data_IF_689416229518
#
_entry.id   IF_689416229518
#
_cell.length_a   1.000
_cell.length_b   1.000
_cell.length_c   1.000
_cell.angle_alpha   90.00
_cell.angle_beta   90.00
_cell.angle_gamma   90.00
#
_symmetry.space_group_name_H-M   'P 1'
#
loop_
_entity.id
_entity.type
_entity.pdbx_description
1 polymer ?
#
# COMPACT_ATOMS: atom_id res chain seq x y z
N UNK A 1 10.98 12.87 24.58
CA UNK A 1 9.69 13.27 23.94
C UNK A 1 8.70 14.24 24.60
N UNK A 2 8.42 15.47 24.12
CA UNK A 2 7.73 16.34 24.30
C UNK A 2 6.41 15.87 24.84
N UNK A 3 5.30 16.18 25.66
CA UNK A 3 3.64 16.55 25.52
C UNK A 3 3.65 16.44 24.20
N UNK A 4 3.40 17.57 23.56
CA UNK A 4 3.11 17.64 22.28
C UNK A 4 3.36 16.10 21.37
N UNK A 5 5.00 16.34 21.34
CA UNK A 5 5.05 14.71 20.15
C UNK A 5 4.18 13.95 20.48
N UNK A 6 4.14 13.27 21.87
CA UNK A 6 3.61 12.19 22.05
C UNK A 6 1.51 12.43 21.86
N UNK A 7 1.07 13.34 21.85
CA UNK A 7 0.20 13.30 21.15
C UNK A 7 -0.45 13.38 19.72
N UNK A 8 0.80 13.79 19.29
CA UNK A 8 1.05 14.11 17.96
C UNK A 8 0.83 12.31 17.38
N UNK A 9 1.89 11.51 18.11
CA UNK A 9 2.02 10.10 17.55
C UNK A 9 0.84 9.27 17.92
N UNK A 10 0.15 9.29 19.07
CA UNK A 10 -0.94 9.10 19.36
C UNK A 10 -2.00 8.91 18.47
N UNK A 11 -2.07 10.53 17.78
CA UNK A 11 -3.15 11.23 16.95
C UNK A 11 -2.87 10.29 15.15
N UNK A 12 -1.54 10.21 14.87
CA UNK A 12 -1.37 9.39 14.11
C UNK A 12 -1.75 8.18 13.96
N UNK A 13 -1.52 7.55 14.99
CA UNK A 13 -1.83 5.72 15.41
C UNK A 13 -3.22 6.00 14.96
N UNK A 14 -4.18 6.40 15.80
CA UNK A 14 -5.22 6.22 15.46
C UNK A 14 -6.25 6.86 14.66
N UNK A 15 -5.51 7.61 13.21
CA UNK A 15 -5.87 8.22 12.03
C UNK A 15 -5.39 6.94 10.95
N UNK A 16 -4.58 6.34 10.64
CA UNK A 16 -4.05 4.90 10.54
C UNK A 16 -4.94 3.95 10.49
N UNK A 17 -5.45 3.69 11.94
CA UNK A 17 -5.92 2.77 11.95
C UNK A 17 -7.81 2.91 11.68
N UNK A 18 -8.16 4.46 12.04
CA UNK A 18 -9.26 4.36 11.42
C UNK A 18 -9.41 4.45 9.40
N UNK A 19 -8.78 4.75 8.76
CA UNK A 19 -8.47 5.03 7.49
C UNK A 19 -8.89 3.23 7.20
N UNK A 20 -7.89 2.60 7.74
CA UNK A 20 -7.99 1.43 7.70
C UNK A 20 -8.91 0.49 7.74
N UNK A 21 -9.70 1.05 8.42
CA UNK A 21 -10.93 0.67 9.17
C UNK A 21 -12.22 1.18 7.87
N UNK A 22 -11.94 2.17 7.32
CA UNK A 22 -12.90 3.02 6.25
C UNK A 22 -12.45 2.19 5.12
N UNK A 23 -11.09 2.25 4.91
CA UNK A 23 -11.12 1.50 3.72
C UNK A 23 -11.35 0.19 3.41
N UNK A 24 -11.00 -0.97 4.02
CA UNK A 24 -11.26 -2.17 4.22
C UNK A 24 -12.34 -2.48 4.69
N UNK A 25 -13.25 -2.20 4.50
CA UNK A 25 -14.72 -2.35 5.43
C UNK A 25 -15.46 -3.59 5.14
N UNK A 26 -15.22 -3.56 3.46
CA UNK A 26 -15.64 -4.99 3.12
C UNK A 26 -14.60 -5.96 3.16
N UNK A 27 -13.70 -6.23 3.73
CA UNK A 27 -12.54 -6.88 3.39
C UNK A 27 -12.25 -7.03 5.10
N UNK A 28 -12.77 -7.88 5.82
CA UNK A 28 -12.72 -7.77 7.45
C UNK A 28 -10.68 -8.54 7.77
N UNK A 29 -10.51 -9.71 6.67
CA UNK A 29 -8.98 -9.80 7.06
C UNK A 29 -7.79 -9.32 6.55
N UNK A 30 -7.71 -8.40 5.11
CA UNK A 30 -7.33 -7.82 4.91
C UNK A 30 -7.03 -6.58 5.81
N UNK A 31 -8.41 -5.72 6.37
CA UNK A 31 -8.30 -5.29 8.00
C UNK A 31 -7.59 -5.38 8.83
N UNK A 32 -7.91 -6.41 9.13
CA UNK A 32 -6.91 -7.07 10.72
C UNK A 32 -5.55 -7.19 10.23
N UNK A 33 -5.22 -7.63 8.80
CA UNK A 33 -3.71 -8.04 9.01
C UNK A 33 -2.99 -6.21 9.13
N UNK A 34 -3.85 -5.32 8.28
CA UNK A 34 -3.71 -4.09 8.33
C UNK A 34 -3.05 -3.45 9.42
N UNK A 35 -4.30 -4.05 10.08
CA UNK A 35 -4.12 -3.01 11.82
C UNK A 35 -3.21 -3.69 12.52
N UNK A 36 -2.50 -5.16 12.46
CA UNK A 36 -2.14 -5.96 13.35
C UNK A 36 -0.28 -5.35 12.66
N UNK A 37 0.01 -4.80 11.75
CA UNK A 37 1.26 -4.43 10.99
C UNK A 37 1.19 -3.17 11.39
N UNK A 38 0.54 -2.59 11.47
CA UNK A 38 0.43 -0.94 12.15
C UNK A 38 0.92 -0.88 13.60
N UNK A 39 0.31 -1.56 14.30
CA UNK A 39 0.51 -1.92 16.04
C UNK A 39 2.02 -2.53 16.01
N UNK A 40 2.05 -3.39 15.26
CA UNK A 40 3.76 -4.24 15.18
C UNK A 40 4.95 -2.77 14.70
N UNK A 41 4.73 -1.80 13.83
CA UNK A 41 5.71 -1.14 13.44
C UNK A 41 5.59 0.29 14.46
N UNK A 42 4.72 0.57 15.14
CA UNK A 42 4.03 1.70 16.09
C UNK A 42 5.04 1.09 17.57
N UNK A 43 5.04 -0.27 18.12
CA UNK A 43 5.52 -1.46 19.00
C UNK A 43 7.08 -1.07 19.02
N UNK A 44 7.38 -2.00 17.83
CA UNK A 44 8.45 -1.35 17.48
C UNK A 44 9.49 -0.59 17.54
N UNK A 45 8.88 0.84 17.02
CA UNK A 45 9.95 2.36 17.62
C UNK A 45 9.28 2.69 18.26
N UNK A 46 8.73 2.09 19.60
CA UNK A 46 8.05 3.08 21.01
C UNK A 46 9.07 3.34 21.96
N UNK A 47 10.39 3.14 21.43
CA UNK A 47 11.76 3.12 22.62
C UNK A 47 12.36 4.37 22.19
N UNK A 48 11.91 4.55 20.20
CA UNK A 48 12.66 5.85 20.07
C UNK A 48 12.28 7.19 20.96
N UNK A 49 13.93 7.87 21.39
CA UNK A 49 13.32 8.86 21.99
C UNK A 49 14.33 10.27 21.47
N UNK A 50 14.54 10.34 20.11
CA UNK A 50 15.55 11.18 19.05
C UNK A 50 14.08 11.81 18.50
N UNK A 51 13.88 13.14 19.07
CA UNK A 51 12.76 14.05 18.15
C UNK A 51 12.64 14.05 16.87
N UNK A 52 14.13 14.23 16.35
CA UNK A 52 13.96 14.32 14.71
C UNK A 52 13.73 12.85 14.25
N UNK A 53 14.27 11.88 14.67
CA UNK A 53 13.57 10.25 14.24
C UNK A 53 11.71 10.49 14.25
N UNK A 54 11.21 10.96 15.54
CA UNK A 54 10.03 10.40 15.94
C UNK A 54 8.97 11.50 15.04
N UNK A 55 9.68 12.47 14.19
CA UNK A 55 9.32 13.64 13.28
C UNK A 55 8.73 12.76 12.22
N UNK A 56 10.29 12.06 12.08
CA UNK A 56 10.28 11.29 10.73
C UNK A 56 9.25 10.19 10.23
N UNK A 57 9.12 9.09 11.24
CA UNK A 57 8.17 8.44 11.57
C UNK A 57 6.65 9.09 11.63
N UNK A 58 6.77 9.97 12.19
CA UNK A 58 5.42 10.94 11.86
C UNK A 58 4.94 11.07 11.03
N UNK A 59 5.91 11.27 9.53
CA UNK A 59 5.97 11.83 8.21
C UNK A 59 4.99 10.63 7.79
N UNK A 60 5.85 9.43 8.08
CA UNK A 60 6.07 8.20 7.21
C UNK A 60 4.27 7.73 7.72
N UNK A 61 4.19 7.93 8.67
CA UNK A 61 2.50 7.48 9.32
C UNK A 61 1.44 7.99 8.27
N UNK A 62 1.62 9.73 8.66
CA UNK A 62 1.05 10.48 7.84
C UNK A 62 0.76 10.07 6.06
N UNK A 63 1.69 10.25 5.32
CA UNK A 63 2.13 9.13 4.06
C UNK A 63 1.44 7.81 3.87
N UNK A 64 1.80 7.64 4.72
CA UNK A 64 0.60 5.87 4.80
C UNK A 64 -0.60 6.05 4.82
N UNK A 65 -1.22 6.62 5.49
CA UNK A 65 -2.36 7.25 5.88
C UNK A 65 -3.13 8.48 4.49
N UNK A 66 -2.61 9.08 4.07
CA UNK A 66 -2.77 9.37 2.71
C UNK A 66 -2.97 8.32 1.51
N UNK A 67 -1.82 7.75 1.67
CA UNK A 67 -1.48 6.66 0.14
C UNK A 67 -2.89 5.31 0.48
N UNK A 68 -3.15 5.00 1.69
CA UNK A 68 -4.26 4.34 1.95
C UNK A 68 -5.79 4.76 1.72
N UNK A 69 -5.58 5.95 2.26
CA UNK A 69 -7.31 6.59 1.47
C UNK A 69 -7.22 7.01 0.31
N UNK A 70 -6.63 7.49 -0.47
CA UNK A 70 -6.30 7.90 -1.82
C UNK A 70 -6.12 6.74 -2.98
N UNK A 71 -5.40 5.64 -2.85
CA UNK A 71 -4.46 5.03 -3.59
C UNK A 71 -5.20 3.68 -3.52
N UNK A 72 -5.91 3.27 -2.35
CA UNK A 72 -6.32 2.22 -2.31
C UNK A 72 -7.79 1.67 -2.45
N UNK A 73 -8.23 0.87 -3.38
CA UNK A 73 -9.51 1.08 -3.85
C UNK A 73 -10.07 -0.87 -3.79
N UNK A 74 -10.89 -0.90 -3.09
CA UNK A 74 -11.76 -2.42 -3.16
C UNK A 74 -12.58 -3.05 -4.02
N UNK A 75 -11.84 -4.01 -4.96
CA UNK A 75 -12.70 -4.55 -5.99
C UNK A 75 -13.77 -5.30 -4.84
N UNK A 76 -15.12 -5.65 -5.02
CA UNK A 76 -16.20 -6.13 -4.81
C UNK A 76 -16.81 -7.56 -5.78
N UNK A 77 -16.70 -8.59 -5.71
CA UNK A 77 -17.30 -9.53 -6.71
C UNK A 77 -18.60 -9.46 -6.51
N UNK A 78 -19.37 -8.87 -7.32
CA UNK A 78 -21.16 -9.34 -7.60
C UNK A 78 -21.39 -11.22 -7.88
N UNK A 79 -22.43 -11.08 -7.70
CA UNK A 79 -23.57 -12.65 -7.73
C UNK A 79 -23.47 -12.79 -9.25
N UNK A 80 -23.47 -11.92 -10.09
CA UNK A 80 -23.26 -12.27 -11.57
C UNK A 80 -21.64 -12.32 -12.83
N UNK A 81 -20.66 -12.23 -11.35
CA UNK A 81 -19.03 -12.92 -11.73
C UNK A 81 -18.41 -11.32 -12.15
N UNK A 82 -19.23 -10.25 -12.36
CA UNK A 82 -18.56 -8.73 -11.88
C UNK A 82 -18.01 -8.79 -10.94
N UNK A 83 -17.03 -7.35 -10.75
CA UNK A 83 -16.41 -6.82 -9.86
C UNK A 83 -17.09 -5.28 -9.83
N UNK A 84 -17.34 -4.39 -8.59
CA UNK A 84 -17.53 -3.25 -8.38
C UNK A 84 -16.37 -2.62 -7.62
N UNK A 85 -15.95 -1.73 -8.06
CA UNK A 85 -15.28 -0.94 -7.58
C UNK A 85 -15.88 0.05 -6.53
N UNK A 86 -15.38 -0.25 -5.59
CA UNK A 86 -15.39 0.90 -3.89
C UNK A 86 -14.67 1.72 -4.40
N UNK A 87 -14.93 2.99 -4.97
CA UNK A 87 -14.31 4.39 -4.88
C UNK A 87 -15.07 5.30 -4.12
N UNK A 88 -14.32 6.13 -3.26
CA UNK A 88 -14.47 6.88 -2.31
C UNK A 88 -14.01 8.11 -2.87
N UNK A 89 -14.66 9.13 -2.04
CA UNK A 89 -14.58 10.77 -2.48
C UNK A 89 -13.60 11.44 -2.81
N UNK A 90 -12.32 10.49 -1.32
CA UNK A 90 -11.15 10.73 -1.67
C UNK A 90 -10.19 10.24 -2.02
N UNK A 91 -10.42 9.62 -3.27
CA UNK A 91 -9.75 8.06 -3.78
C UNK A 91 -9.62 9.39 -5.19
N UNK A 92 -7.59 8.76 -5.38
CA UNK A 92 -7.53 9.50 -6.87
C UNK A 92 -7.80 8.74 -7.79
N UNK A 93 -8.72 8.98 -8.63
CA UNK A 93 -9.11 8.03 -9.87
C UNK A 93 -8.46 8.35 -10.96
N UNK A 94 -7.46 9.47 -10.66
CA UNK A 94 -6.26 9.19 -11.91
C UNK A 94 -5.21 8.25 -11.78
N UNK A 95 -5.00 7.53 -12.79
CA UNK A 95 -3.38 6.99 -12.59
C UNK A 95 -2.75 7.03 -14.32
N UNK A 96 -1.73 7.81 -13.74
CA UNK A 96 -0.70 8.49 -14.96
C UNK A 96 0.36 7.45 -15.13
N UNK A 97 -0.19 6.47 -16.32
CA UNK A 97 0.79 5.66 -16.71
C UNK A 97 2.11 6.53 -17.23
N UNK A 98 3.39 6.00 -16.93
CA UNK A 98 4.65 6.71 -17.35
C UNK A 98 4.89 6.10 -19.05
N UNK A 99 4.78 7.00 -19.73
CA UNK A 99 5.28 7.01 -21.09
C UNK A 99 6.51 5.82 -21.40
N UNK A 100 6.20 4.90 -21.86
CA UNK A 100 7.29 3.81 -22.58
C UNK A 100 8.95 5.00 -22.55
N UNK A 101 9.39 5.02 -22.02
CA UNK A 101 10.94 5.82 -22.40
C UNK A 101 11.72 4.49 -22.74
N UNK A 102 11.82 4.56 -24.38
CA UNK A 102 12.58 3.58 -25.62
C UNK A 102 13.52 2.94 -24.40
N UNK A 103 13.08 1.63 -24.05
CA UNK A 103 14.10 0.52 -23.54
C UNK A 103 14.63 0.07 -24.46
N UNK A 104 15.82 0.07 -24.86
CA UNK A 104 16.26 -0.18 -25.75
C UNK A 104 15.88 -1.43 -26.63
N UNK A 105 15.86 -1.13 -28.03
CA UNK A 105 14.68 -2.22 -28.58
C UNK A 105 15.37 -3.52 -28.36
N UNK A 106 14.77 -4.47 -28.24
CA UNK A 106 15.92 -5.40 -27.90
C UNK A 106 15.73 -5.75 -29.22
N UNK A 107 17.27 -5.92 -29.89
CA UNK A 107 17.98 -6.42 -31.26
C UNK A 107 17.08 -7.59 -31.44
N UNK A 108 16.29 -7.74 -32.59
CA UNK A 108 15.54 -9.06 -33.08
C UNK A 108 16.62 -10.38 -32.80
N UNK A 109 16.79 -11.41 -31.55
CA UNK A 109 17.92 -12.01 -32.01
C UNK A 109 17.28 -12.94 -33.08
N UNK A 110 18.06 -13.40 -33.66
CA UNK A 110 17.39 -14.45 -34.92
C UNK A 110 17.58 -15.33 -33.88
N UNK A 111 16.20 -16.15 -34.28
CA UNK A 111 16.40 -17.88 -33.34
C UNK A 111 16.71 -18.16 -34.16
N UNK A 112 17.76 -18.88 -34.20
CA UNK A 112 18.61 -19.56 -35.21
C UNK A 112 18.61 -20.81 -34.60
N UNK A 113 17.57 -21.62 -34.69
CA UNK A 113 17.72 -23.19 -34.43
C UNK A 113 16.54 -23.90 -33.82
N UNK A 114 16.14 -25.11 -34.46
CA UNK A 114 15.07 -26.07 -33.22
C UNK A 114 15.57 -26.83 -31.69
N UNK A 115 15.46 -26.05 -30.85
CA UNK A 115 15.72 -26.30 -29.63
C UNK A 115 14.43 -27.57 -29.46
N UNK A 116 15.25 -28.88 -29.80
CA UNK A 116 14.41 -29.81 -29.31
C UNK A 116 14.17 -30.11 -27.28
N UNK A 117 13.47 -29.52 -27.10
CA UNK A 117 12.38 -28.94 -26.12
C UNK A 117 11.51 -30.62 -25.93
N UNK A 118 11.98 -31.89 -25.22
CA UNK A 118 10.94 -33.02 -25.03
C UNK A 118 11.77 -34.33 -25.25
N UNK A 119 13.05 -34.71 -24.99
CA UNK A 119 12.83 -36.24 -25.41
C UNK A 119 13.21 -36.79 -23.58
N UNK A 120 12.89 -37.30 -22.49
CA UNK A 120 13.02 -38.37 -21.51
C UNK A 120 12.08 -38.19 -20.78
N UNK A 121 11.05 -39.06 -20.96
CA UNK A 121 10.68 -39.85 -19.82
C UNK A 121 9.40 -40.63 -20.92
#
# INVERSE_FOLDING_TARGET
>A
MSVALRKEVISAYRNVLKTQRRVFDSDAKARGMMMNKTREEFRANRNVKEDRQIQYYLLQAREADEFLSKHVVQAVRQGNGNFRMNMRPETDATIEWPEETDAPTSAKRSFDGPSTCCKDQ
#
